data_IF_982211468643
#
_entry.id   IF_982211468643
#
_cell.length_a   1.000
_cell.length_b   1.000
_cell.length_c   1.000
_cell.angle_alpha   90.00
_cell.angle_beta   90.00
_cell.angle_gamma   90.00
#
_symmetry.space_group_name_H-M   'P 1'
#
loop_
_entity.id
_entity.type
_entity.pdbx_description
1 polymer ?
2 non-polymer ?
#
# COMPACT_ATOMS: atom_id res chain seq x y z
N UNK A 10 -26.56 -2.22 -19.94
CA UNK A 10 -25.75 -2.70 -21.10
C UNK A 10 -24.40 -3.29 -20.67
N UNK A 11 -24.25 -4.60 -20.84
CA UNK A 11 -22.97 -5.24 -20.53
C UNK A 11 -22.05 -5.11 -21.74
N UNK A 12 -20.73 -5.25 -21.56
CA UNK A 12 -19.78 -5.06 -22.67
C UNK A 12 -18.88 -6.22 -22.94
N UNK A 13 -18.12 -6.63 -21.93
CA UNK A 13 -17.27 -7.79 -22.06
C UNK A 13 -17.42 -8.61 -20.83
N UNK A 14 -16.99 -9.85 -20.91
CA UNK A 14 -16.89 -10.72 -19.76
C UNK A 14 -15.58 -11.45 -19.87
N UNK A 15 -14.81 -11.47 -18.79
CA UNK A 15 -13.43 -11.96 -18.81
C UNK A 15 -13.20 -12.83 -17.60
N UNK A 16 -12.52 -13.95 -17.78
CA UNK A 16 -12.10 -14.75 -16.64
C UNK A 16 -10.73 -14.34 -16.15
N UNK A 17 -10.61 -14.20 -14.83
CA UNK A 17 -9.34 -13.98 -14.16
C UNK A 17 -8.77 -15.33 -13.75
N UNK A 18 -9.64 -16.15 -13.19
CA UNK A 18 -9.24 -17.34 -12.45
C UNK A 18 -10.45 -18.24 -12.36
N UNK A 19 -10.25 -19.52 -12.02
CA UNK A 19 -11.45 -20.35 -11.93
C UNK A 19 -12.45 -19.73 -10.95
N UNK A 20 -13.67 -19.50 -11.42
CA UNK A 20 -14.72 -18.92 -10.57
C UNK A 20 -14.83 -17.40 -10.57
N UNK A 21 -13.86 -16.71 -11.13
CA UNK A 21 -13.81 -15.27 -11.01
C UNK A 21 -13.85 -14.64 -12.39
N UNK A 22 -14.69 -13.62 -12.52
CA UNK A 22 -15.07 -13.06 -13.79
C UNK A 22 -15.22 -11.55 -13.64
N UNK A 23 -14.60 -10.83 -14.57
CA UNK A 23 -14.58 -9.39 -14.56
C UNK A 23 -15.51 -8.88 -15.63
N UNK A 24 -16.41 -7.99 -15.25
CA UNK A 24 -17.50 -7.58 -16.12
C UNK A 24 -17.58 -6.07 -16.22
N UNK A 25 -17.33 -5.59 -17.42
CA UNK A 25 -17.47 -4.17 -17.75
C UNK A 25 -18.91 -3.98 -18.21
N UNK A 26 -19.61 -3.05 -17.56
CA UNK A 26 -21.02 -2.75 -17.82
C UNK A 26 -21.28 -1.27 -17.80
N UNK A 27 -22.42 -0.86 -18.38
CA UNK A 27 -22.98 0.44 -18.12
C UNK A 27 -24.04 0.30 -17.06
N UNK A 28 -24.15 1.31 -16.22
CA UNK A 28 -25.06 1.23 -15.10
C UNK A 28 -24.85 2.32 -14.07
N UNK A 29 -25.67 2.25 -13.03
CA UNK A 29 -25.82 3.26 -12.02
C UNK A 29 -25.47 2.58 -10.72
N UNK A 30 -24.35 2.99 -10.13
CA UNK A 30 -23.87 2.40 -8.88
C UNK A 30 -24.92 2.34 -7.78
N UNK A 31 -25.90 3.25 -7.84
CA UNK A 31 -27.02 3.26 -6.90
C UNK A 31 -27.89 1.98 -6.92
N UNK A 32 -28.15 1.44 -8.11
CA UNK A 32 -29.06 0.29 -8.28
C UNK A 32 -28.38 -0.83 -9.09
N UNK A 33 -27.64 -1.71 -8.42
CA UNK A 33 -26.88 -2.76 -9.11
C UNK A 33 -26.87 -4.09 -8.34
N UNK A 34 -26.89 -5.22 -9.07
CA UNK A 34 -27.01 -6.53 -8.44
C UNK A 34 -25.68 -7.05 -7.98
N UNK A 35 -25.11 -6.41 -6.97
CA UNK A 35 -23.87 -6.88 -6.32
C UNK A 35 -24.00 -6.69 -4.83
N UNK A 36 -23.10 -7.31 -4.09
CA UNK A 36 -23.13 -7.16 -2.64
C UNK A 36 -22.76 -5.73 -2.22
N UNK A 37 -21.63 -5.25 -2.72
CA UNK A 37 -21.09 -3.99 -2.28
C UNK A 37 -20.55 -3.18 -3.48
N UNK A 38 -20.71 -1.87 -3.38
CA UNK A 38 -20.22 -0.92 -4.37
C UNK A 38 -19.12 -0.04 -3.76
N UNK A 39 -18.26 0.48 -4.63
CA UNK A 39 -17.11 1.27 -4.20
C UNK A 39 -17.37 2.73 -4.54
N UNK A 40 -17.17 3.60 -3.55
CA UNK A 40 -17.50 4.99 -3.69
C UNK A 40 -16.24 5.78 -3.96
N UNK A 41 -16.29 6.73 -4.91
CA UNK A 41 -15.17 7.64 -5.11
C UNK A 41 -15.30 8.78 -4.08
N UNK A 42 -14.55 8.64 -2.99
CA UNK A 42 -14.68 9.58 -1.88
C UNK A 42 -13.49 10.49 -1.75
N UNK A 43 -13.60 11.39 -0.78
CA UNK A 43 -12.49 12.27 -0.42
C UNK A 43 -12.11 12.10 1.05
N UNK A 44 -11.11 12.86 1.47
CA UNK A 44 -10.39 12.62 2.73
C UNK A 44 -11.29 12.76 3.96
N UNK A 45 -12.41 13.41 3.78
CA UNK A 45 -13.31 13.66 4.89
C UNK A 45 -14.56 12.83 4.84
N UNK A 46 -14.74 12.09 3.77
CA UNK A 46 -15.88 11.22 3.63
C UNK A 46 -17.03 12.07 3.31
N UNK A 47 -16.77 13.13 2.60
CA UNK A 47 -17.77 14.12 2.29
C UNK A 47 -18.17 13.88 0.89
N UNK A 48 -19.46 13.98 0.63
CA UNK A 48 -20.00 13.54 -0.61
C UNK A 48 -20.75 14.64 -1.23
N UNK A 49 -20.07 15.62 -1.75
CA UNK A 49 -20.74 16.83 -2.15
C UNK A 49 -20.84 17.04 -3.65
N UNK A 50 -20.12 16.25 -4.42
CA UNK A 50 -20.21 16.33 -5.85
C UNK A 50 -19.95 14.97 -6.38
N UNK A 51 -20.19 14.75 -7.66
CA UNK A 51 -19.93 13.49 -8.29
C UNK A 51 -20.94 12.39 -8.09
N UNK A 52 -20.45 11.17 -8.13
CA UNK A 52 -21.28 10.02 -7.96
C UNK A 52 -21.59 9.86 -6.48
N UNK A 53 -20.59 10.04 -5.66
CA UNK A 53 -20.72 10.01 -4.23
C UNK A 53 -21.85 10.85 -3.76
N UNK A 54 -22.28 11.75 -4.59
CA UNK A 54 -23.39 12.59 -4.24
C UNK A 54 -24.65 11.87 -4.66
N UNK A 55 -24.62 11.31 -5.85
CA UNK A 55 -25.64 10.37 -6.32
C UNK A 55 -25.92 9.32 -5.28
N UNK A 56 -24.87 8.67 -4.79
CA UNK A 56 -25.03 7.68 -3.74
C UNK A 56 -25.60 8.21 -2.44
N UNK A 57 -25.20 9.42 -2.06
CA UNK A 57 -25.62 9.94 -0.78
C UNK A 57 -27.09 10.19 -0.86
N UNK A 58 -27.49 10.84 -1.95
CA UNK A 58 -28.89 11.17 -2.14
C UNK A 58 -29.72 9.93 -1.88
N UNK A 59 -29.65 8.98 -2.83
CA UNK A 59 -30.39 7.74 -2.77
C UNK A 59 -30.35 7.12 -1.36
N UNK A 60 -29.17 7.05 -0.76
CA UNK A 60 -29.07 6.46 0.57
C UNK A 60 -29.79 7.25 1.69
N UNK A 61 -29.91 8.57 1.52
CA UNK A 61 -30.45 9.40 2.58
C UNK A 61 -29.33 9.80 3.54
N UNK A 62 -29.67 10.39 4.66
CA UNK A 62 -28.68 11.03 5.48
C UNK A 62 -27.95 10.02 6.29
N UNK A 63 -28.33 8.78 6.14
CA UNK A 63 -27.76 7.76 6.95
C UNK A 63 -26.39 7.58 6.46
N UNK A 64 -26.26 7.64 5.15
CA UNK A 64 -24.99 7.40 4.53
C UNK A 64 -23.97 8.41 5.01
N UNK A 65 -24.26 9.68 4.89
CA UNK A 65 -23.36 10.69 5.40
C UNK A 65 -23.14 10.57 6.88
N UNK A 66 -24.19 10.40 7.64
CA UNK A 66 -24.08 10.26 9.08
C UNK A 66 -23.02 9.32 9.64
N UNK A 67 -22.91 8.12 9.13
CA UNK A 67 -21.94 7.12 9.62
C UNK A 67 -20.54 7.61 9.28
N UNK A 68 -20.39 8.05 8.05
CA UNK A 68 -19.15 8.64 7.55
C UNK A 68 -18.65 9.69 8.51
N UNK A 69 -19.55 10.60 8.87
CA UNK A 69 -19.20 11.69 9.74
C UNK A 69 -18.68 11.15 11.06
N UNK A 70 -19.29 10.09 11.55
CA UNK A 70 -18.87 9.49 12.82
C UNK A 70 -17.61 8.68 12.67
N UNK A 71 -17.42 8.12 11.48
CA UNK A 71 -16.20 7.38 11.17
C UNK A 71 -15.02 8.36 11.16
N UNK A 72 -15.26 9.55 10.61
CA UNK A 72 -14.23 10.60 10.51
C UNK A 72 -13.91 11.21 11.88
N UNK A 73 -14.84 11.14 12.82
CA UNK A 73 -14.60 11.70 14.14
C UNK A 73 -13.93 10.70 15.08
N UNK A 74 -14.13 9.40 14.82
CA UNK A 74 -13.52 8.35 15.65
C UNK A 74 -12.16 7.84 15.10
N UNK A 75 -12.03 7.75 13.78
CA UNK A 75 -10.76 7.37 13.17
C UNK A 75 -9.96 8.55 12.62
N UNK A 76 -10.61 9.68 12.33
CA UNK A 76 -9.93 10.83 11.71
C UNK A 76 -9.88 10.80 10.19
N UNK A 77 -9.55 11.95 9.59
CA UNK A 77 -9.50 12.10 8.12
C UNK A 77 -8.68 10.98 7.51
N UNK A 78 -9.08 10.53 6.32
CA UNK A 78 -8.26 9.60 5.56
C UNK A 78 -7.32 10.40 4.66
N UNK A 79 -6.33 9.74 4.14
CA UNK A 79 -5.46 10.30 3.16
C UNK A 79 -5.56 9.55 1.90
N UNK A 80 -5.12 10.16 0.82
CA UNK A 80 -5.11 9.54 -0.47
C UNK A 80 -4.47 8.19 -0.45
N UNK A 81 -5.04 7.22 -1.14
CA UNK A 81 -4.54 5.87 -1.12
C UNK A 81 -5.17 5.04 -0.05
N UNK A 82 -6.38 5.37 0.27
CA UNK A 82 -7.01 4.86 1.45
C UNK A 82 -8.37 4.32 1.17
N UNK A 83 -8.88 3.54 2.07
CA UNK A 83 -10.21 3.01 1.90
C UNK A 83 -10.81 2.60 3.22
N UNK A 84 -12.06 2.99 3.44
CA UNK A 84 -12.83 2.51 4.58
C UNK A 84 -14.23 2.05 4.18
N UNK A 85 -14.99 1.61 5.16
CA UNK A 85 -16.27 0.97 4.91
C UNK A 85 -17.36 1.47 5.85
N UNK A 86 -18.51 1.89 5.31
CA UNK A 86 -19.63 2.47 6.09
C UNK A 86 -21.01 1.83 5.80
N UNK A 87 -21.99 2.21 6.62
CA UNK A 87 -23.39 1.85 6.43
C UNK A 87 -23.87 2.39 5.08
N UNK A 88 -24.88 1.74 4.48
CA UNK A 88 -25.37 2.12 3.15
C UNK A 88 -26.65 2.93 3.13
N UNK A 89 -27.33 3.03 4.27
CA UNK A 89 -28.65 3.65 4.28
C UNK A 89 -29.63 2.96 3.34
N UNK A 90 -30.41 3.74 2.61
CA UNK A 90 -31.53 3.21 1.80
C UNK A 90 -31.09 2.49 0.50
N UNK A 91 -29.79 2.24 0.36
CA UNK A 91 -29.28 1.55 -0.84
C UNK A 91 -29.50 0.03 -0.73
N UNK A 92 -29.60 -0.66 -1.87
CA UNK A 92 -29.73 -2.11 -1.89
C UNK A 92 -28.46 -2.86 -1.50
N UNK A 93 -27.73 -2.31 -0.53
CA UNK A 93 -26.53 -2.94 -0.02
C UNK A 93 -26.53 -2.74 1.49
N UNK A 94 -25.71 -3.48 2.21
CA UNK A 94 -25.58 -3.23 3.66
C UNK A 94 -24.50 -2.16 3.94
N UNK A 95 -23.46 -2.18 3.09
CA UNK A 95 -22.27 -1.37 3.23
C UNK A 95 -21.85 -0.69 1.93
N UNK A 96 -21.14 0.42 2.07
CA UNK A 96 -20.40 1.01 0.98
C UNK A 96 -18.93 1.04 1.34
N UNK A 97 -18.09 0.76 0.37
CA UNK A 97 -16.66 0.90 0.54
C UNK A 97 -16.31 2.23 -0.06
N UNK A 98 -15.56 3.02 0.71
CA UNK A 98 -15.21 4.38 0.36
C UNK A 98 -13.72 4.44 0.09
N UNK A 99 -13.37 4.77 -1.14
CA UNK A 99 -11.99 4.71 -1.59
C UNK A 99 -11.56 6.12 -1.87
N UNK A 100 -10.54 6.59 -1.15
CA UNK A 100 -10.10 7.96 -1.32
C UNK A 100 -8.92 7.98 -2.26
N UNK A 101 -9.19 8.21 -3.54
CA UNK A 101 -8.15 8.28 -4.53
C UNK A 101 -7.41 9.60 -4.50
N UNK A 102 -6.28 9.64 -5.22
CA UNK A 102 -5.39 10.80 -5.19
C UNK A 102 -5.90 11.94 -6.07
N UNK A 103 -5.49 13.17 -5.77
CA UNK A 103 -5.65 14.26 -6.75
C UNK A 103 -4.55 14.19 -7.82
N UNK A 104 -4.93 14.45 -9.06
CA UNK A 104 -4.05 14.18 -10.19
C UNK A 104 -3.08 15.32 -10.50
N UNK A 105 -1.80 14.99 -10.62
CA UNK A 105 -0.81 15.99 -10.95
C UNK A 105 0.21 15.48 -11.99
N UNK A 106 0.28 16.18 -13.13
CA UNK A 106 1.27 15.88 -14.16
C UNK A 106 2.67 15.56 -13.65
N UNK A 107 3.11 16.21 -12.57
CA UNK A 107 4.50 16.07 -12.08
C UNK A 107 4.68 14.81 -11.26
N UNK A 108 3.72 14.52 -10.39
CA UNK A 108 3.75 13.33 -9.54
C UNK A 108 2.90 12.18 -10.14
N UNK A 109 2.94 12.01 -11.46
CA UNK A 109 2.26 10.90 -12.14
C UNK A 109 2.36 9.54 -11.45
N UNK A 110 3.58 9.03 -11.25
CA UNK A 110 3.68 7.65 -10.77
C UNK A 110 3.15 7.45 -9.35
N UNK A 111 3.37 8.45 -8.51
CA UNK A 111 2.85 8.44 -7.17
C UNK A 111 1.30 8.50 -7.21
N UNK A 112 0.76 9.25 -8.16
CA UNK A 112 -0.67 9.26 -8.38
C UNK A 112 -1.14 7.89 -8.86
N UNK A 113 -0.35 7.25 -9.70
CA UNK A 113 -0.75 5.98 -10.26
C UNK A 113 -0.78 5.02 -9.09
N UNK A 114 0.28 5.10 -8.29
CA UNK A 114 0.43 4.35 -7.05
C UNK A 114 -0.73 4.48 -6.06
N UNK A 115 -1.13 5.68 -5.77
CA UNK A 115 -2.19 5.86 -4.82
C UNK A 115 -3.55 5.54 -5.33
N UNK A 116 -3.77 5.61 -6.62
CA UNK A 116 -5.04 5.25 -7.14
C UNK A 116 -5.15 3.78 -7.02
N UNK A 117 -4.04 3.10 -7.08
CA UNK A 117 -4.07 1.69 -7.09
C UNK A 117 -4.09 1.07 -5.70
N UNK A 118 -3.60 1.80 -4.73
CA UNK A 118 -3.59 1.38 -3.36
C UNK A 118 -5.00 1.39 -2.93
N UNK A 119 -5.73 2.40 -3.36
CA UNK A 119 -7.13 2.54 -3.03
C UNK A 119 -7.94 1.36 -3.55
N UNK A 120 -7.72 0.96 -4.79
CA UNK A 120 -8.44 -0.15 -5.32
C UNK A 120 -8.07 -1.41 -4.63
N UNK A 121 -6.80 -1.63 -4.39
CA UNK A 121 -6.39 -2.83 -3.71
C UNK A 121 -6.97 -2.96 -2.35
N UNK A 122 -7.09 -1.85 -1.67
CA UNK A 122 -7.49 -1.79 -0.30
C UNK A 122 -8.93 -2.04 -0.21
N UNK A 123 -9.64 -1.63 -1.23
CA UNK A 123 -11.07 -1.81 -1.28
C UNK A 123 -11.46 -3.22 -1.62
N UNK A 124 -10.61 -3.94 -2.33
CA UNK A 124 -10.78 -5.38 -2.53
C UNK A 124 -10.50 -6.15 -1.25
N UNK A 125 -9.43 -5.81 -0.55
CA UNK A 125 -9.17 -6.34 0.78
C UNK A 125 -10.41 -6.19 1.66
N UNK A 126 -11.01 -5.03 1.64
CA UNK A 126 -12.11 -4.79 2.55
C UNK A 126 -13.28 -5.69 2.26
N UNK A 127 -13.65 -5.82 0.98
CA UNK A 127 -14.80 -6.63 0.54
C UNK A 127 -14.57 -8.10 0.85
N UNK A 128 -13.34 -8.53 0.57
CA UNK A 128 -12.86 -9.85 0.94
C UNK A 128 -12.93 -10.10 2.44
N UNK A 129 -12.72 -9.07 3.25
CA UNK A 129 -12.78 -9.24 4.70
C UNK A 129 -14.20 -9.52 5.18
N UNK A 130 -15.13 -8.76 4.67
CA UNK A 130 -16.54 -8.96 4.97
C UNK A 130 -17.13 -10.06 4.10
N UNK A 131 -16.27 -10.86 3.45
CA UNK A 131 -16.71 -12.10 2.77
C UNK A 131 -17.61 -11.85 1.56
N UNK A 132 -17.57 -10.66 0.97
CA UNK A 132 -18.49 -10.41 -0.12
C UNK A 132 -17.96 -11.16 -1.32
N UNK A 133 -18.87 -11.56 -2.20
CA UNK A 133 -18.54 -12.34 -3.38
C UNK A 133 -18.79 -11.56 -4.69
N UNK A 134 -19.31 -10.33 -4.59
CA UNK A 134 -19.56 -9.48 -5.77
C UNK A 134 -19.25 -8.01 -5.44
N UNK A 135 -18.54 -7.32 -6.33
CA UNK A 135 -18.25 -5.91 -6.13
C UNK A 135 -18.44 -5.06 -7.42
N UNK A 136 -18.82 -3.81 -7.22
CA UNK A 136 -18.96 -2.85 -8.31
C UNK A 136 -17.96 -1.74 -8.09
N UNK A 137 -17.14 -1.45 -9.11
CA UNK A 137 -16.13 -0.39 -9.03
C UNK A 137 -16.27 0.66 -10.17
N UNK A 138 -16.46 1.94 -9.80
CA UNK A 138 -16.50 3.06 -10.71
C UNK A 138 -15.09 3.55 -11.04
N UNK A 139 -14.96 4.47 -12.00
CA UNK A 139 -13.62 4.96 -12.41
C UNK A 139 -13.10 6.00 -11.43
N UNK A 140 -12.52 5.56 -10.35
CA UNK A 140 -12.20 6.44 -9.27
C UNK A 140 -11.22 7.48 -9.67
N UNK A 141 -11.43 8.71 -9.25
CA UNK A 141 -10.49 9.77 -9.53
C UNK A 141 -10.69 10.44 -10.84
N UNK A 142 -11.25 9.77 -11.81
CA UNK A 142 -11.42 10.32 -13.13
C UNK A 142 -12.25 11.56 -13.19
N UNK A 143 -13.18 11.74 -12.29
CA UNK A 143 -14.04 12.91 -12.44
C UNK A 143 -13.37 14.20 -12.01
N UNK A 144 -13.71 14.61 -10.79
CA UNK A 144 -13.29 15.90 -10.25
C UNK A 144 -11.88 15.92 -9.67
N UNK A 145 -11.23 14.75 -9.53
CA UNK A 145 -9.83 14.67 -9.10
C UNK A 145 -8.89 14.66 -10.31
N UNK A 146 -9.46 14.65 -11.51
CA UNK A 146 -8.72 15.05 -12.72
C UNK A 146 -7.96 13.97 -13.45
N UNK A 147 -8.00 12.76 -12.94
CA UNK A 147 -7.13 11.67 -13.42
C UNK A 147 -7.53 11.27 -14.85
N UNK A 148 -6.66 11.53 -15.82
CA UNK A 148 -6.95 11.20 -17.23
C UNK A 148 -7.52 9.80 -17.43
N UNK A 149 -8.71 9.74 -18.01
CA UNK A 149 -9.50 8.50 -18.12
C UNK A 149 -8.70 7.30 -18.62
N UNK A 150 -7.70 7.55 -19.48
CA UNK A 150 -6.88 6.47 -20.00
C UNK A 150 -6.06 5.77 -18.93
N UNK A 151 -5.27 6.55 -18.18
CA UNK A 151 -4.43 5.97 -17.13
C UNK A 151 -5.29 5.44 -15.98
N UNK A 152 -6.35 6.17 -15.65
CA UNK A 152 -7.17 5.85 -14.50
C UNK A 152 -7.62 4.40 -14.56
N UNK A 153 -8.22 4.03 -15.70
CA UNK A 153 -8.87 2.74 -15.86
C UNK A 153 -7.90 1.59 -16.08
N UNK A 154 -6.76 1.86 -16.70
CA UNK A 154 -5.74 0.83 -16.80
C UNK A 154 -5.22 0.52 -15.41
N UNK A 155 -5.11 1.54 -14.56
CA UNK A 155 -4.60 1.35 -13.22
C UNK A 155 -5.59 0.53 -12.42
N UNK A 156 -6.87 0.79 -12.58
CA UNK A 156 -7.85 0.06 -11.79
C UNK A 156 -7.78 -1.41 -12.18
N UNK A 157 -7.84 -1.67 -13.49
CA UNK A 157 -7.81 -3.02 -14.03
C UNK A 157 -6.50 -3.73 -13.63
N UNK A 158 -5.37 -3.04 -13.75
CA UNK A 158 -4.07 -3.62 -13.32
C UNK A 158 -4.13 -4.05 -11.86
N UNK A 159 -4.59 -3.15 -11.01
CA UNK A 159 -4.80 -3.41 -9.59
C UNK A 159 -5.57 -4.70 -9.33
N UNK A 160 -6.64 -4.89 -10.06
CA UNK A 160 -7.51 -6.00 -9.86
C UNK A 160 -6.89 -7.26 -10.34
N UNK A 161 -6.02 -7.15 -11.31
CA UNK A 161 -5.41 -8.30 -11.90
C UNK A 161 -4.42 -8.84 -10.96
N UNK A 162 -3.65 -7.94 -10.41
CA UNK A 162 -2.64 -8.30 -9.48
C UNK A 162 -3.23 -8.92 -8.24
N UNK A 163 -4.48 -8.64 -7.96
CA UNK A 163 -5.14 -9.13 -6.79
C UNK A 163 -5.33 -10.61 -6.80
N UNK A 164 -5.51 -11.15 -7.98
CA UNK A 164 -5.87 -12.51 -8.17
C UNK A 164 -4.69 -13.25 -8.73
N UNK A 165 -3.73 -12.51 -9.23
CA UNK A 165 -2.54 -13.09 -9.81
C UNK A 165 -1.52 -13.40 -8.76
N UNK A 166 -1.41 -12.50 -7.80
CA UNK A 166 -0.33 -12.51 -6.79
C UNK A 166 -0.52 -13.52 -5.69
N UNK A 167 -1.73 -13.64 -5.19
CA UNK A 167 -2.05 -14.67 -4.22
C UNK A 167 -3.41 -15.21 -4.60
N UNK A 168 -3.42 -16.44 -5.12
CA UNK A 168 -4.64 -17.16 -5.42
C UNK A 168 -5.20 -17.74 -4.14
N UNK A 169 -4.32 -17.90 -3.15
CA UNK A 169 -4.50 -18.77 -1.98
C UNK A 169 -5.88 -18.76 -1.26
N UNK A 170 -6.60 -17.63 -1.19
CA UNK A 170 -7.95 -17.63 -0.60
C UNK A 170 -8.70 -16.38 -1.04
N UNK A 171 -9.86 -16.54 -1.67
CA UNK A 171 -10.60 -15.42 -2.23
C UNK A 171 -12.10 -15.68 -2.15
N UNK A 172 -12.82 -14.69 -1.67
CA UNK A 172 -14.26 -14.74 -1.59
C UNK A 172 -14.91 -14.19 -2.82
N UNK A 173 -14.21 -13.33 -3.56
CA UNK A 173 -14.79 -12.60 -4.69
C UNK A 173 -14.83 -13.45 -5.95
N UNK A 174 -15.99 -13.38 -6.63
CA UNK A 174 -16.26 -14.09 -7.89
C UNK A 174 -16.68 -13.13 -9.03
N UNK A 175 -17.43 -12.07 -8.71
CA UNK A 175 -17.91 -11.10 -9.70
C UNK A 175 -17.44 -9.69 -9.42
N UNK A 176 -16.65 -9.15 -10.34
CA UNK A 176 -16.22 -7.75 -10.26
C UNK A 176 -16.78 -6.97 -11.44
N UNK A 177 -17.67 -6.04 -11.12
CA UNK A 177 -18.30 -5.20 -12.11
C UNK A 177 -17.52 -3.90 -12.18
N UNK A 178 -17.26 -3.42 -13.38
CA UNK A 178 -16.59 -2.15 -13.59
C UNK A 178 -17.56 -1.24 -14.24
N UNK A 179 -17.91 -0.14 -13.61
CA UNK A 179 -19.12 0.54 -13.98
C UNK A 179 -19.04 1.97 -14.35
N UNK A 180 -20.00 2.41 -15.10
CA UNK A 180 -20.25 3.81 -15.25
C UNK A 180 -21.48 4.03 -16.08
N UNK A 181 -22.05 5.21 -15.99
CA UNK A 181 -23.30 5.45 -16.66
C UNK A 181 -23.07 6.06 -18.00
N UNK A 182 -21.90 6.61 -18.21
CA UNK A 182 -21.58 7.15 -19.48
C UNK A 182 -21.07 6.04 -20.32
N UNK A 183 -21.23 6.16 -21.61
CA UNK A 183 -20.85 5.09 -22.51
C UNK A 183 -19.34 5.08 -22.77
N UNK A 184 -18.70 6.22 -22.58
CA UNK A 184 -17.31 6.39 -22.97
C UNK A 184 -16.37 5.90 -21.89
N UNK A 185 -16.74 6.17 -20.64
CA UNK A 185 -16.01 5.65 -19.49
C UNK A 185 -15.98 4.12 -19.53
N UNK A 186 -17.11 3.53 -19.90
CA UNK A 186 -17.23 2.09 -20.00
C UNK A 186 -16.42 1.58 -21.20
N UNK A 187 -16.36 2.39 -22.27
CA UNK A 187 -15.52 2.01 -23.42
C UNK A 187 -14.06 1.99 -22.99
N UNK A 188 -13.65 3.03 -22.27
CA UNK A 188 -12.35 3.04 -21.62
C UNK A 188 -12.15 1.69 -20.90
N UNK A 189 -13.00 1.42 -19.92
CA UNK A 189 -12.88 0.20 -19.12
C UNK A 189 -12.70 -1.07 -19.98
N UNK A 190 -13.50 -1.20 -21.04
CA UNK A 190 -13.44 -2.39 -21.89
C UNK A 190 -12.17 -2.39 -22.74
N UNK A 191 -11.70 -1.21 -23.15
CA UNK A 191 -10.38 -1.07 -23.80
C UNK A 191 -9.29 -1.45 -22.78
N UNK A 192 -9.42 -0.93 -21.57
CA UNK A 192 -8.47 -1.17 -20.49
C UNK A 192 -8.24 -2.66 -20.26
N UNK A 193 -9.34 -3.41 -20.22
CA UNK A 193 -9.30 -4.85 -19.99
C UNK A 193 -8.63 -5.55 -21.17
N UNK A 194 -8.94 -5.14 -22.39
CA UNK A 194 -8.23 -5.66 -23.57
C UNK A 194 -6.72 -5.51 -23.37
N UNK A 195 -6.24 -4.28 -23.17
CA UNK A 195 -4.79 -4.08 -23.13
C UNK A 195 -4.20 -4.94 -22.01
N UNK A 196 -4.78 -4.86 -20.82
CA UNK A 196 -4.20 -5.53 -19.66
C UNK A 196 -4.12 -7.07 -19.81
N UNK A 197 -5.09 -7.67 -20.52
CA UNK A 197 -5.00 -9.08 -20.91
C UNK A 197 -4.98 -9.24 -22.45
N UNK A 224 18.83 -7.38 -12.85
CA UNK A 224 17.40 -7.30 -13.23
C UNK A 224 16.52 -7.15 -11.97
N UNK A 225 17.14 -7.34 -10.80
CA UNK A 225 16.64 -6.77 -9.55
C UNK A 225 17.46 -5.51 -9.27
N UNK A 226 17.31 -4.47 -10.11
CA UNK A 226 18.05 -3.20 -9.98
C UNK A 226 17.48 -2.00 -10.73
N UNK A 227 16.91 -1.06 -9.99
CA UNK A 227 16.34 0.17 -10.55
C UNK A 227 17.16 1.39 -10.23
N UNK A 228 16.99 2.45 -11.02
CA UNK A 228 17.59 3.77 -10.75
C UNK A 228 16.52 4.85 -10.74
N UNK A 229 16.47 5.67 -9.71
CA UNK A 229 15.47 6.74 -9.67
C UNK A 229 15.95 7.86 -10.57
N UNK A 230 15.09 8.86 -10.81
CA UNK A 230 15.51 10.01 -11.62
C UNK A 230 16.79 10.65 -11.07
N UNK A 231 16.73 11.11 -9.83
CA UNK A 231 17.85 11.79 -9.19
C UNK A 231 19.14 10.98 -8.97
N UNK A 232 19.17 9.69 -9.34
CA UNK A 232 20.41 8.90 -9.29
C UNK A 232 20.45 7.69 -8.36
N UNK A 233 19.70 7.67 -7.28
CA UNK A 233 19.88 6.57 -6.39
C UNK A 233 19.26 5.31 -6.90
N UNK A 234 19.88 4.19 -6.56
CA UNK A 234 19.45 2.91 -7.09
C UNK A 234 19.03 1.93 -6.04
N UNK A 235 18.14 1.05 -6.41
CA UNK A 235 17.59 0.11 -5.48
C UNK A 235 17.97 -1.24 -5.91
N UNK A 236 18.64 -1.98 -5.05
CA UNK A 236 19.08 -3.33 -5.33
C UNK A 236 18.27 -4.39 -4.67
N UNK A 237 17.73 -5.28 -5.47
CA UNK A 237 17.09 -6.48 -4.97
C UNK A 237 18.22 -7.45 -4.63
N UNK A 238 18.19 -8.03 -3.43
CA UNK A 238 19.25 -8.91 -2.90
C UNK A 238 18.67 -10.04 -2.05
N UNK A 239 19.17 -11.25 -2.26
CA UNK A 239 18.55 -12.44 -1.70
C UNK A 239 19.43 -13.09 -0.61
N UNK A 240 19.88 -12.29 0.35
CA UNK A 240 20.62 -12.80 1.52
C UNK A 240 19.82 -12.55 2.81
N UNK A 241 20.16 -13.31 3.86
CA UNK A 241 19.71 -13.01 5.22
C UNK A 241 20.21 -11.61 5.53
N UNK A 242 19.40 -10.81 6.23
CA UNK A 242 19.76 -9.41 6.57
C UNK A 242 21.05 -9.29 7.42
N UNK A 243 21.24 -10.26 8.32
CA UNK A 243 22.48 -10.41 9.09
C UNK A 243 23.77 -10.34 8.24
N UNK A 244 23.71 -10.87 7.03
CA UNK A 244 24.86 -10.93 6.12
C UNK A 244 24.99 -9.71 5.23
N UNK A 245 24.12 -8.73 5.46
CA UNK A 245 24.12 -7.51 4.66
C UNK A 245 25.45 -6.79 4.84
N UNK A 246 25.83 -5.99 3.87
CA UNK A 246 27.10 -5.32 3.91
C UNK A 246 26.98 -3.83 3.66
N UNK A 247 25.78 -3.29 3.84
CA UNK A 247 25.49 -1.86 3.66
C UNK A 247 26.06 -0.99 4.82
N UNK A 248 26.00 0.34 4.70
CA UNK A 248 26.38 1.20 5.84
C UNK A 248 25.32 1.17 6.96
N UNK A 249 24.04 1.10 6.60
CA UNK A 249 22.97 1.08 7.59
C UNK A 249 22.00 -0.04 7.34
N UNK A 250 21.54 -0.68 8.41
CA UNK A 250 20.55 -1.72 8.31
C UNK A 250 19.41 -1.48 9.25
N UNK A 251 18.19 -1.66 8.79
CA UNK A 251 17.02 -1.47 9.63
C UNK A 251 16.51 -2.77 10.24
N UNK A 252 16.16 -2.73 11.52
CA UNK A 252 15.52 -3.84 12.20
C UNK A 252 14.11 -3.42 12.58
N UNK A 253 13.20 -4.37 12.70
CA UNK A 253 11.85 -4.08 13.17
C UNK A 253 11.66 -4.71 14.55
N UNK A 254 11.20 -3.93 15.54
CA UNK A 254 11.20 -4.36 16.96
C UNK A 254 10.02 -3.82 17.77
N UNK A 255 9.57 -4.55 18.83
CA UNK A 255 8.36 -4.23 19.61
C UNK A 255 8.47 -3.07 20.57
N UNK A 256 7.40 -2.76 21.28
CA UNK A 256 7.35 -1.56 22.12
C UNK A 256 8.33 -1.63 23.29
N UNK A 257 8.51 -2.81 23.86
CA UNK A 257 9.48 -2.97 24.93
C UNK A 257 10.87 -3.36 24.43
N UNK A 258 11.08 -3.28 23.12
CA UNK A 258 12.41 -3.38 22.53
C UNK A 258 13.14 -4.70 22.77
N UNK A 259 12.45 -5.77 23.18
CA UNK A 259 13.15 -7.05 23.30
C UNK A 259 13.47 -7.47 21.87
N UNK A 260 14.66 -7.99 21.65
CA UNK A 260 15.11 -8.32 20.30
C UNK A 260 14.98 -9.82 19.97
N UNK A 261 14.54 -10.60 20.95
CA UNK A 261 14.55 -12.06 20.83
C UNK A 261 13.24 -12.61 20.27
N UNK A 262 12.25 -11.75 20.11
CA UNK A 262 10.88 -12.17 19.87
C UNK A 262 10.62 -12.54 18.40
N UNK A 263 10.63 -11.55 17.51
CA UNK A 263 10.41 -11.78 16.08
C UNK A 263 11.63 -12.39 15.38
N UNK A 264 11.39 -13.22 14.34
CA UNK A 264 12.43 -13.93 13.61
C UNK A 264 13.48 -13.05 12.93
N UNK A 265 13.10 -11.85 12.53
CA UNK A 265 14.03 -10.89 11.92
C UNK A 265 14.94 -10.32 13.00
N UNK A 266 14.31 -9.93 14.09
CA UNK A 266 15.02 -9.34 15.19
C UNK A 266 15.95 -10.41 15.78
N UNK A 267 15.45 -11.64 15.92
CA UNK A 267 16.20 -12.78 16.46
C UNK A 267 17.50 -13.02 15.68
N UNK A 268 17.41 -13.00 14.36
CA UNK A 268 18.58 -13.31 13.54
C UNK A 268 19.70 -12.24 13.65
N UNK A 269 19.31 -10.99 13.83
CA UNK A 269 20.26 -9.90 14.08
C UNK A 269 20.85 -10.04 15.49
N UNK A 270 20.00 -10.25 16.49
CA UNK A 270 20.43 -10.43 17.85
C UNK A 270 21.48 -11.51 17.94
N UNK A 271 21.12 -12.70 17.43
CA UNK A 271 22.03 -13.87 17.38
C UNK A 271 23.39 -13.50 16.76
N UNK A 272 23.37 -12.99 15.54
CA UNK A 272 24.62 -12.63 14.84
C UNK A 272 25.44 -11.46 15.46
N UNK A 273 24.79 -10.47 16.05
CA UNK A 273 25.52 -9.30 16.54
C UNK A 273 26.26 -9.61 17.85
N UNK A 274 25.56 -10.29 18.75
CA UNK A 274 25.97 -10.45 20.13
C UNK A 274 24.89 -9.80 20.98
N UNK A 275 24.81 -10.15 22.27
CA UNK A 275 23.81 -9.58 23.16
C UNK A 275 24.05 -8.09 23.48
N UNK A 276 25.22 -7.58 23.07
CA UNK A 276 25.57 -6.16 23.27
C UNK A 276 24.66 -5.22 22.46
N UNK A 277 23.88 -5.78 21.53
CA UNK A 277 22.92 -5.04 20.71
C UNK A 277 21.64 -4.82 21.48
N UNK A 278 21.25 -5.82 22.26
CA UNK A 278 20.11 -5.71 23.16
C UNK A 278 20.49 -4.73 24.28
N UNK A 279 21.70 -4.84 24.79
CA UNK A 279 22.16 -3.94 25.88
C UNK A 279 22.24 -2.50 25.39
N UNK A 280 22.78 -2.29 24.20
CA UNK A 280 22.81 -0.95 23.62
C UNK A 280 21.40 -0.39 23.34
N UNK A 281 20.53 -1.23 22.79
CA UNK A 281 19.22 -0.76 22.41
C UNK A 281 18.44 -0.31 23.64
N UNK A 282 18.47 -1.12 24.71
CA UNK A 282 17.73 -0.79 25.94
C UNK A 282 18.25 0.50 26.58
N UNK A 283 19.54 0.78 26.36
CA UNK A 283 20.14 1.96 26.95
C UNK A 283 19.92 3.23 26.11
N UNK A 284 19.81 3.10 24.81
CA UNK A 284 19.54 4.27 23.98
C UNK A 284 18.10 4.71 24.09
N UNK A 285 17.20 3.76 24.36
CA UNK A 285 15.77 4.04 24.47
C UNK A 285 15.35 4.18 25.90
N UNK A 286 16.28 4.65 26.74
CA UNK A 286 16.01 4.78 28.16
C UNK A 286 14.97 5.88 28.37
N UNK A 287 15.31 7.11 28.03
CA UNK A 287 14.51 8.22 28.50
C UNK A 287 13.35 8.57 27.60
N UNK A 288 12.84 7.56 26.90
CA UNK A 288 11.94 7.78 25.78
C UNK A 288 10.73 6.91 25.91
N UNK A 289 9.57 7.51 25.71
CA UNK A 289 8.31 6.81 25.78
C UNK A 289 8.05 6.11 24.45
N UNK A 290 8.65 4.94 24.27
CA UNK A 290 8.64 4.26 22.98
C UNK A 290 7.24 4.11 22.39
N UNK A 291 7.02 4.77 21.25
CA UNK A 291 5.70 4.82 20.60
C UNK A 291 5.78 4.19 19.23
N UNK A 292 4.71 4.38 18.49
CA UNK A 292 4.52 3.84 17.16
C UNK A 292 5.20 4.69 16.09
N UNK A 293 6.18 4.13 15.38
CA UNK A 293 6.97 4.89 14.42
C UNK A 293 8.24 5.44 15.05
N UNK A 294 8.67 4.79 16.12
CA UNK A 294 9.86 5.20 16.82
C UNK A 294 11.06 4.53 16.19
N UNK A 295 12.12 5.31 16.03
CA UNK A 295 13.34 4.91 15.39
C UNK A 295 14.46 5.18 16.37
N UNK A 296 15.29 4.18 16.66
CA UNK A 296 16.46 4.35 17.53
C UNK A 296 17.66 3.69 16.90
N UNK A 297 18.81 4.35 17.04
CA UNK A 297 20.05 3.96 16.39
C UNK A 297 21.00 3.34 17.39
N UNK A 298 21.68 2.28 16.95
CA UNK A 298 22.78 1.63 17.71
C UNK A 298 23.92 1.28 16.79
N UNK A 299 25.03 0.85 17.37
CA UNK A 299 26.18 0.36 16.63
C UNK A 299 25.95 -1.11 16.27
N UNK A 300 26.85 -1.63 15.44
CA UNK A 300 26.67 -2.87 14.71
C UNK A 300 27.18 -4.12 15.39
N UNK A 301 28.13 -3.97 16.32
CA UNK A 301 28.84 -5.11 16.94
C UNK A 301 29.32 -6.12 15.87
N UNK A 302 29.06 -7.42 16.05
CA UNK A 302 29.53 -8.43 15.08
C UNK A 302 29.19 -8.11 13.62
N UNK A 303 28.07 -7.39 13.41
CA UNK A 303 27.48 -7.17 12.09
C UNK A 303 28.34 -6.30 11.20
N UNK A 304 28.23 -6.55 9.91
CA UNK A 304 29.13 -5.94 8.94
C UNK A 304 28.79 -4.49 8.59
N UNK A 305 27.65 -4.00 9.06
CA UNK A 305 27.30 -2.60 8.85
C UNK A 305 27.98 -1.71 9.91
N UNK A 306 27.77 -0.40 9.80
CA UNK A 306 28.24 0.59 10.79
C UNK A 306 27.21 0.83 11.89
N UNK A 307 26.00 1.19 11.47
CA UNK A 307 24.89 1.38 12.40
C UNK A 307 23.69 0.51 12.04
N UNK A 308 22.87 0.28 13.07
CA UNK A 308 21.58 -0.39 13.00
C UNK A 308 20.48 0.57 13.50
N UNK A 309 19.56 0.91 12.60
CA UNK A 309 18.31 1.56 12.94
C UNK A 309 17.22 0.56 13.31
N UNK A 310 16.78 0.61 14.57
CA UNK A 310 15.71 -0.26 15.08
C UNK A 310 14.43 0.52 15.06
N UNK A 311 13.36 -0.06 14.52
CA UNK A 311 12.12 0.68 14.30
C UNK A 311 10.90 -0.09 14.79
N UNK A 312 9.92 0.61 15.37
CA UNK A 312 8.71 -0.04 15.89
C UNK A 312 7.62 0.18 14.89
N UNK A 313 7.41 -0.83 14.04
CA UNK A 313 6.46 -0.70 12.92
C UNK A 313 5.04 -0.95 13.41
N UNK A 314 4.06 -0.35 12.73
CA UNK A 314 2.64 -0.48 13.06
C UNK A 314 2.08 -1.81 12.59
N UNK A 315 1.06 -2.31 13.28
CA UNK A 315 0.37 -3.49 12.85
C UNK A 315 -0.38 -3.11 11.61
N UNK A 316 -0.65 -4.08 10.75
CA UNK A 316 -1.39 -3.81 9.51
C UNK A 316 -2.74 -3.18 9.83
N UNK A 317 -3.32 -3.59 10.95
CA UNK A 317 -4.60 -3.07 11.43
C UNK A 317 -5.59 -3.05 10.29
N UNK A 318 -5.57 -4.03 9.44
CA UNK A 318 -6.48 -3.97 8.31
C UNK A 318 -6.23 -2.92 7.25
N UNK A 319 -5.08 -2.28 7.24
CA UNK A 319 -4.74 -1.41 6.15
C UNK A 319 -5.13 -0.02 6.50
N UNK A 320 -4.96 0.29 7.75
CA UNK A 320 -5.40 1.51 8.33
C UNK A 320 -4.70 2.72 7.76
N UNK A 321 -5.24 3.90 8.00
CA UNK A 321 -4.65 5.07 7.45
C UNK A 321 -3.39 5.30 8.21
N UNK A 322 -3.48 5.15 9.50
CA UNK A 322 -2.35 5.26 10.38
C UNK A 322 -1.24 4.35 10.00
N UNK A 323 -1.57 3.11 9.71
CA UNK A 323 -0.57 2.13 9.50
C UNK A 323 0.15 2.50 8.26
N UNK A 324 -0.56 2.95 7.28
CA UNK A 324 0.11 3.34 6.07
C UNK A 324 0.93 4.64 6.20
N UNK A 325 0.51 5.60 7.03
CA UNK A 325 1.37 6.77 7.27
C UNK A 325 2.66 6.34 7.97
N UNK A 326 2.47 5.89 9.20
CA UNK A 326 3.55 5.57 10.10
C UNK A 326 4.66 4.78 9.40
N UNK A 327 4.29 3.88 8.51
CA UNK A 327 5.27 3.01 7.85
C UNK A 327 6.03 3.78 6.77
N UNK A 328 5.32 4.58 5.97
CA UNK A 328 5.99 5.44 5.00
C UNK A 328 6.96 6.37 5.75
N UNK A 329 6.56 6.79 6.94
CA UNK A 329 7.35 7.72 7.73
C UNK A 329 8.63 7.10 8.22
N UNK A 330 8.54 5.90 8.76
CA UNK A 330 9.72 5.18 9.18
C UNK A 330 10.66 5.08 8.01
N UNK A 331 10.15 4.69 6.85
CA UNK A 331 10.97 4.53 5.67
C UNK A 331 11.71 5.82 5.31
N UNK A 332 10.98 6.93 5.35
CA UNK A 332 11.55 8.26 5.08
C UNK A 332 12.61 8.64 6.12
N UNK A 333 12.31 8.38 7.38
CA UNK A 333 13.21 8.78 8.46
C UNK A 333 14.54 8.04 8.37
N UNK A 334 14.51 6.72 8.17
CA UNK A 334 15.75 5.92 8.09
C UNK A 334 16.66 6.36 6.97
N UNK A 335 16.08 6.82 5.89
CA UNK A 335 16.89 7.29 4.76
C UNK A 335 17.39 8.68 5.12
N UNK A 336 16.51 9.43 5.78
CA UNK A 336 16.76 10.80 6.17
C UNK A 336 17.94 10.87 7.16
N UNK A 337 17.80 10.16 8.29
CA UNK A 337 18.91 9.90 9.22
C UNK A 337 20.21 9.53 8.52
N UNK A 338 20.11 8.61 7.58
CA UNK A 338 21.29 8.08 6.88
C UNK A 338 22.01 9.15 6.08
N UNK A 339 21.24 10.05 5.48
CA UNK A 339 21.82 11.16 4.73
C UNK A 339 22.49 12.17 5.67
N UNK A 340 22.04 12.24 6.92
CA UNK A 340 22.58 13.19 7.90
C UNK A 340 23.80 12.63 8.62
N UNK A 341 23.94 11.31 8.62
CA UNK A 341 25.21 10.67 8.99
C UNK A 341 26.22 10.65 7.85
N UNK A 342 25.86 11.25 6.71
CA UNK A 342 26.67 11.25 5.49
C UNK A 342 27.01 9.85 4.98
N UNK A 343 26.15 8.87 5.28
CA UNK A 343 26.41 7.50 4.85
C UNK A 343 25.96 7.29 3.42
N UNK A 344 26.29 6.13 2.85
CA UNK A 344 26.10 5.97 1.41
C UNK A 344 25.10 4.92 0.98
N UNK A 345 24.73 4.00 1.88
CA UNK A 345 23.88 2.85 1.53
C UNK A 345 23.09 2.32 2.69
N UNK A 346 21.88 1.82 2.43
CA UNK A 346 21.01 1.29 3.52
C UNK A 346 20.20 0.07 3.11
N UNK A 347 20.07 -0.86 4.05
CA UNK A 347 19.47 -2.17 3.81
C UNK A 347 18.19 -2.31 4.57
N UNK A 348 17.11 -2.45 3.81
CA UNK A 348 15.75 -2.60 4.31
C UNK A 348 15.30 -4.05 4.09
N UNK A 349 14.75 -4.70 5.13
CA UNK A 349 14.04 -5.98 4.97
C UNK A 349 12.56 -5.78 4.70
N UNK A 350 11.80 -6.86 4.56
CA UNK A 350 10.34 -6.73 4.47
C UNK A 350 9.77 -6.54 5.88
N UNK A 351 9.91 -5.33 6.42
CA UNK A 351 9.46 -5.07 7.78
C UNK A 351 7.93 -4.98 7.80
N UNK A 352 7.35 -5.59 8.81
CA UNK A 352 5.92 -5.61 9.00
C UNK A 352 5.20 -6.70 8.23
N UNK A 353 5.91 -7.46 7.40
CA UNK A 353 5.25 -8.48 6.58
C UNK A 353 5.20 -9.83 7.28
N UNK A 354 5.78 -9.92 8.47
CA UNK A 354 5.63 -11.08 9.35
C UNK A 354 4.48 -10.92 10.34
N UNK A 355 4.82 -10.75 11.62
CA UNK A 355 3.81 -10.69 12.69
C UNK A 355 2.94 -9.44 12.66
N UNK A 356 3.32 -8.42 11.90
CA UNK A 356 2.51 -7.22 11.87
C UNK A 356 1.45 -7.32 10.81
N UNK A 357 1.57 -8.32 9.94
CA UNK A 357 0.54 -8.67 8.97
C UNK A 357 0.37 -7.79 7.77
N UNK A 358 1.44 -7.25 7.23
CA UNK A 358 1.33 -6.43 6.00
C UNK A 358 1.25 -7.35 4.80
N UNK A 359 0.19 -7.24 3.97
CA UNK A 359 0.24 -8.01 2.73
C UNK A 359 1.51 -7.67 1.99
N UNK A 360 2.31 -8.70 1.71
CA UNK A 360 3.65 -8.48 1.18
C UNK A 360 3.74 -7.62 -0.10
N UNK A 361 2.89 -7.88 -1.07
CA UNK A 361 2.90 -7.03 -2.25
C UNK A 361 2.61 -5.57 -1.93
N UNK A 362 1.60 -5.31 -1.13
CA UNK A 362 1.30 -3.94 -0.79
C UNK A 362 2.52 -3.25 -0.21
N UNK A 363 3.35 -3.99 0.51
CA UNK A 363 4.52 -3.42 1.19
C UNK A 363 5.66 -3.13 0.21
N UNK A 364 6.07 -4.15 -0.52
CA UNK A 364 6.99 -3.96 -1.60
C UNK A 364 6.70 -2.65 -2.33
N UNK A 365 5.44 -2.47 -2.69
CA UNK A 365 5.03 -1.32 -3.49
C UNK A 365 4.94 -0.07 -2.66
N UNK A 366 4.67 -0.20 -1.37
CA UNK A 366 4.77 0.94 -0.46
C UNK A 366 6.19 1.46 -0.34
N UNK A 367 7.13 0.61 0.06
CA UNK A 367 8.52 1.04 0.22
C UNK A 367 9.21 1.50 -1.08
N UNK A 368 8.88 0.87 -2.21
CA UNK A 368 9.49 1.28 -3.47
C UNK A 368 9.02 2.71 -3.84
N UNK A 369 7.70 2.94 -3.84
CA UNK A 369 7.19 4.29 -4.08
C UNK A 369 7.90 5.30 -3.23
N UNK A 370 8.00 5.01 -1.94
CA UNK A 370 8.61 5.91 -0.98
C UNK A 370 10.08 6.17 -1.28
N UNK A 371 10.85 5.15 -1.62
CA UNK A 371 12.23 5.41 -2.05
C UNK A 371 12.23 6.34 -3.26
N UNK A 372 11.36 6.09 -4.24
CA UNK A 372 11.25 7.00 -5.38
C UNK A 372 10.87 8.40 -4.94
N UNK A 373 9.74 8.50 -4.27
CA UNK A 373 9.20 9.80 -3.92
C UNK A 373 10.28 10.59 -3.19
N UNK A 374 11.00 9.92 -2.31
CA UNK A 374 11.99 10.61 -1.50
C UNK A 374 13.17 11.06 -2.34
N UNK A 375 13.72 10.16 -3.13
CA UNK A 375 14.85 10.49 -4.01
C UNK A 375 14.63 11.64 -4.98
N UNK A 376 13.43 11.85 -5.44
CA UNK A 376 13.19 12.80 -6.45
C UNK A 376 13.03 14.15 -5.84
N UNK A 377 12.62 14.19 -4.60
CA UNK A 377 12.27 15.43 -3.97
C UNK A 377 13.41 16.03 -3.25
N UNK A 378 14.45 15.27 -2.99
CA UNK A 378 15.60 15.76 -2.29
C UNK A 378 16.77 15.67 -3.18
N UNK A 379 17.77 16.47 -2.87
CA UNK A 379 19.04 16.35 -3.52
C UNK A 379 20.00 15.76 -2.55
N UNK A 380 20.28 14.48 -2.72
CA UNK A 380 21.04 13.78 -1.74
C UNK A 380 22.50 14.01 -2.01
N UNK A 381 23.31 14.04 -0.97
CA UNK A 381 24.76 14.23 -1.10
C UNK A 381 25.54 12.91 -1.01
N UNK A 382 25.07 11.97 -0.20
CA UNK A 382 25.86 10.75 0.11
C UNK A 382 25.09 9.44 -0.08
N UNK A 383 23.79 9.45 0.20
CA UNK A 383 22.94 8.26 -0.01
C UNK A 383 22.68 8.01 -1.50
N UNK A 384 22.95 6.77 -1.92
CA UNK A 384 23.00 6.39 -3.32
C UNK A 384 22.51 4.95 -3.57
N UNK A 385 22.29 4.15 -2.52
CA UNK A 385 21.94 2.73 -2.71
C UNK A 385 21.02 2.16 -1.64
N UNK A 386 19.77 1.85 -2.00
CA UNK A 386 18.86 1.11 -1.08
C UNK A 386 18.80 -0.36 -1.47
N UNK A 387 19.23 -1.26 -0.59
CA UNK A 387 19.12 -2.70 -0.86
C UNK A 387 17.89 -3.27 -0.19
N UNK A 388 17.28 -4.29 -0.81
CA UNK A 388 16.13 -4.94 -0.21
C UNK A 388 16.49 -6.38 0.17
N UNK A 389 16.54 -6.65 1.47
CA UNK A 389 16.99 -7.93 1.95
C UNK A 389 15.84 -8.87 2.21
N UNK A 390 15.85 -9.99 1.49
CA UNK A 390 14.75 -10.92 1.46
C UNK A 390 15.34 -12.27 1.74
N UNK A 391 14.84 -12.93 2.77
CA UNK A 391 15.31 -14.26 3.11
C UNK A 391 15.11 -15.22 1.92
N UNK A 392 16.15 -15.99 1.56
CA UNK A 392 16.11 -16.95 0.47
C UNK A 392 14.88 -17.84 0.47
N UNK A 393 14.37 -18.17 1.65
CA UNK A 393 13.22 -19.07 1.80
C UNK A 393 11.90 -18.33 1.85
N UNK A 394 11.90 -17.02 1.57
CA UNK A 394 10.68 -16.21 1.67
C UNK A 394 10.18 -15.86 0.26
N UNK A 395 9.57 -16.83 -0.39
CA UNK A 395 9.28 -16.70 -1.82
C UNK A 395 8.23 -15.64 -2.11
N UNK A 396 7.23 -15.51 -1.26
CA UNK A 396 6.23 -14.45 -1.45
C UNK A 396 6.90 -13.08 -1.46
N UNK A 397 7.92 -12.88 -0.63
CA UNK A 397 8.59 -11.58 -0.61
C UNK A 397 9.50 -11.38 -1.80
N UNK A 398 10.17 -12.45 -2.22
CA UNK A 398 10.98 -12.39 -3.42
C UNK A 398 10.09 -12.08 -4.59
N UNK A 399 8.91 -12.70 -4.57
CA UNK A 399 7.96 -12.56 -5.65
C UNK A 399 7.47 -11.13 -5.74
N UNK A 400 6.91 -10.65 -4.64
CA UNK A 400 6.31 -9.33 -4.54
C UNK A 400 7.21 -8.24 -5.09
N UNK A 401 8.44 -8.23 -4.64
CA UNK A 401 9.37 -7.20 -5.04
C UNK A 401 9.84 -7.34 -6.46
N UNK A 402 9.90 -8.57 -6.96
CA UNK A 402 10.28 -8.80 -8.36
C UNK A 402 9.22 -8.20 -9.26
N UNK A 403 7.97 -8.59 -9.04
CA UNK A 403 6.89 -8.13 -9.88
C UNK A 403 6.90 -6.61 -9.94
N UNK A 404 7.09 -5.98 -8.78
CA UNK A 404 7.06 -4.53 -8.74
C UNK A 404 8.27 -3.93 -9.45
N UNK A 405 9.46 -4.45 -9.20
CA UNK A 405 10.64 -4.06 -9.98
C UNK A 405 10.41 -4.18 -11.49
N UNK A 406 9.75 -5.24 -11.93
CA UNK A 406 9.45 -5.47 -13.34
C UNK A 406 8.57 -4.37 -13.91
N UNK A 407 7.50 -4.04 -13.19
CA UNK A 407 6.63 -2.93 -13.56
C UNK A 407 7.41 -1.62 -13.67
N UNK A 408 8.35 -1.44 -12.77
CA UNK A 408 9.01 -0.16 -12.65
C UNK A 408 10.05 0.02 -13.77
N UNK A 409 10.60 -1.09 -14.24
CA UNK A 409 11.55 -1.11 -15.38
C UNK A 409 10.85 -1.20 -16.74
N UNK A 410 9.53 -1.36 -16.72
CA UNK A 410 8.72 -1.64 -17.89
C UNK A 410 8.48 -0.38 -18.71
#
# INVERSE_FOLDING_TARGET
SMGGSPAGQKCFSRTVLAPGVVLIVQQGDLARLPVDVVVNASNEDLKHYGGLAAALSKAAGPELQADCDQIVKREGRLLPGNATISKAGKLPYHHVIHAVGPRWSGYEAPRCVYLLRRAVQLSLCLAEKYKYRSIAIPAISSGVFGFPLGRCVETIVSAIKENFQFKKDGHCLKEIYLVDVSEKTVEAFAEAVKTVFKATLPDTAAPPGLPPAAAGPGKTSWEKGSLVSPGGLQMLLVKEGVQNAKTDVVVNSVPLDLVLSRGPLSKSLLEKAGPELQEELDTVGQGVAVSMGTVLKTSSWNLDCRYVLHVVAPEWRNGSTSSLKIMEDIIRECMEITESLSLKSIAFPAIGTGNLGFPKNIFAELIISEVFKFSSKNQLKTLQEVHFLLHPSDHENIQAFSDEFARRANGNLVS
#
